data_IF_591859606427
#
_entry.id   IF_591859606427
#
_cell.length_a   1.000
_cell.length_b   1.000
_cell.length_c   1.000
_cell.angle_alpha   90.00
_cell.angle_beta   90.00
_cell.angle_gamma   90.00
#
_symmetry.space_group_name_H-M   'P 1'
#
loop_
_entity.id
_entity.type
_entity.pdbx_description
1 polymer ?
#
# COMPACT_ATOMS: atom_id res chain seq x y z
N UNK A 1 -7.21 4.27 13.96
CA UNK A 1 -6.16 4.22 13.49
C UNK A 1 -6.14 4.52 12.61
N UNK A 2 -4.47 5.24 12.62
CA UNK A 2 -4.21 6.32 11.48
C UNK A 2 -3.06 6.36 11.40
N UNK A 3 -2.06 5.82 10.70
CA UNK A 3 -0.71 5.65 10.58
C UNK A 3 0.16 7.48 10.61
N UNK A 4 -0.96 8.02 9.53
CA UNK A 4 -0.39 9.64 8.75
C UNK A 4 -0.92 10.28 10.06
N UNK A 5 -1.06 10.33 11.14
CA UNK A 5 -1.40 10.80 12.35
C UNK A 5 -0.33 10.91 13.56
N UNK A 6 0.16 9.80 13.02
CA UNK A 6 1.52 9.52 13.97
C UNK A 6 2.39 9.43 13.29
N UNK A 7 2.77 10.18 11.68
CA UNK A 7 4.38 10.96 11.18
C UNK A 7 4.98 9.30 10.73
N UNK A 8 3.86 8.10 10.61
CA UNK A 8 4.13 7.17 10.09
C UNK A 8 4.42 6.79 9.04
N UNK A 9 4.01 7.76 7.96
CA UNK A 9 3.19 7.56 6.39
C UNK A 9 4.08 8.51 6.03
N UNK A 10 5.27 8.44 4.31
CA UNK A 10 5.63 9.26 4.01
C UNK A 10 4.96 10.25 2.90
N UNK A 11 5.12 11.03 2.55
CA UNK A 11 4.49 11.54 1.05
C UNK A 11 3.25 11.13 0.13
N UNK A 12 2.86 11.73 -0.56
CA UNK A 12 2.31 10.83 -2.03
C UNK A 12 3.08 10.43 -2.93
N UNK A 13 3.34 9.71 -3.55
CA UNK A 13 3.74 9.44 -4.87
C UNK A 13 3.30 8.88 -6.29
N UNK A 14 3.64 9.03 -6.81
CA UNK A 14 3.32 8.57 -8.40
C UNK A 14 3.82 7.51 -8.92
N UNK A 15 3.75 6.40 -9.27
CA UNK A 15 3.50 5.22 -10.40
C UNK A 15 4.31 5.79 -11.92
N UNK A 16 3.22 6.70 -12.30
CA UNK A 16 3.15 6.35 -13.45
C UNK A 16 2.79 5.66 -14.43
N UNK A 17 3.48 4.99 -15.55
CA UNK A 17 2.85 4.25 -16.48
C UNK A 17 3.25 3.43 -16.36
N UNK A 18 4.23 3.06 -15.04
CA UNK A 18 4.97 1.77 -14.86
C UNK A 18 4.08 0.92 -14.71
N UNK A 19 3.97 -0.53 -13.85
CA UNK A 19 3.02 -1.22 -13.36
C UNK A 19 3.97 -1.89 -12.26
N UNK A 20 4.79 -0.93 -11.58
CA UNK A 20 5.27 -0.96 -10.05
C UNK A 20 4.61 -0.92 -8.83
N UNK A 21 3.64 -1.19 -8.91
CA UNK A 21 2.87 -0.69 -7.40
C UNK A 21 3.02 -1.46 -6.18
N UNK A 22 3.60 -2.96 -6.67
CA UNK A 22 4.45 -3.78 -5.83
C UNK A 22 5.60 -3.08 -5.20
N UNK A 23 6.35 -2.46 -5.72
CA UNK A 23 7.54 -1.72 -4.87
C UNK A 23 6.92 -0.54 -4.38
N UNK A 24 6.27 0.09 -4.88
CA UNK A 24 5.45 0.91 -3.96
C UNK A 24 4.57 0.78 -2.82
N UNK A 25 3.95 -0.17 -2.79
CA UNK A 25 3.37 -0.93 -1.93
C UNK A 25 4.70 -2.08 -0.53
N UNK A 26 5.54 -1.98 -0.98
CA UNK A 26 6.60 -2.86 -0.19
C UNK A 26 7.60 -1.96 0.29
N UNK A 27 7.78 -0.29 -0.46
CA UNK A 27 8.65 0.92 0.54
C UNK A 27 7.66 1.60 1.12
N UNK A 28 6.32 1.54 0.84
CA UNK A 28 5.23 2.33 1.91
C UNK A 28 5.61 1.70 3.04
N UNK A 29 5.02 0.12 3.67
CA UNK A 29 5.53 -0.76 4.56
C UNK A 29 6.89 -0.50 5.16
N UNK A 30 8.05 -0.61 4.48
CA UNK A 30 9.48 -0.84 4.92
C UNK A 30 9.53 0.98 5.48
N UNK A 31 8.79 1.87 5.10
CA UNK A 31 9.21 3.15 5.33
C UNK A 31 8.46 3.10 6.79
N UNK A 32 7.45 2.82 7.03
CA UNK A 32 6.40 2.71 8.32
C UNK A 32 6.87 1.67 9.22
N UNK A 33 7.65 0.81 8.86
CA UNK A 33 8.57 -0.44 10.29
C UNK A 33 9.75 0.60 10.43
N UNK A 34 9.95 1.00 9.65
CA UNK A 34 11.56 2.00 10.29
C UNK A 34 11.80 3.02 10.95
N UNK A 35 10.27 3.95 10.28
CA UNK A 35 9.78 5.20 11.81
C UNK A 35 9.41 4.39 13.06
N UNK A 36 8.88 3.15 12.93
CA UNK A 36 8.56 2.70 13.86
C UNK A 36 9.82 2.16 14.88
N UNK A 37 10.65 1.66 14.21
CA UNK A 37 11.57 1.02 14.96
C UNK A 37 12.91 1.92 15.43
N UNK A 38 13.34 3.08 14.12
CA UNK A 38 14.03 3.86 15.03
C UNK A 38 13.55 5.52 14.64
N UNK A 39 12.24 5.76 15.03
CA UNK A 39 12.09 6.67 15.21
C UNK A 39 12.11 7.60 13.63
N UNK A 40 12.65 7.26 12.76
CA UNK A 40 13.01 8.32 11.50
C UNK A 40 12.25 7.70 10.68
N UNK A 41 11.22 8.71 10.14
CA UNK A 41 10.77 8.57 8.84
C UNK A 41 11.62 9.05 7.57
N UNK A 42 11.89 7.90 6.76
CA UNK A 42 13.04 8.54 5.58
C UNK A 42 12.15 8.23 4.44
N UNK A 43 12.33 8.89 3.37
CA UNK A 43 11.23 8.63 2.25
C UNK A 43 12.72 7.41 1.39
N UNK A 44 12.33 6.02 1.34
CA UNK A 44 13.11 4.61 0.40
C UNK A 44 12.95 4.65 -1.02
N UNK A 45 13.56 3.91 -1.73
CA UNK A 45 13.56 3.87 -3.57
C UNK A 45 13.04 2.96 -3.92
N UNK A 46 12.04 3.68 -4.24
CA UNK A 46 10.61 2.00 -5.25
C UNK A 46 11.69 1.42 -6.55
N UNK A 47 12.24 2.78 -6.92
CA UNK A 47 12.99 2.59 -8.51
C UNK A 47 14.21 1.51 -7.98
N UNK A 48 14.99 0.80 -7.10
CA UNK A 48 15.54 0.49 -6.56
C UNK A 48 15.31 -1.28 -6.75
N UNK A 49 14.02 -1.36 -5.72
CA UNK A 49 13.55 -2.52 -6.43
C UNK A 49 12.91 -2.61 -7.73
N UNK A 50 12.35 -1.77 -8.06
CA UNK A 50 11.91 -2.02 -10.04
C UNK A 50 13.10 -2.56 -10.72
N UNK A 51 14.50 -1.45 -10.45
CA UNK A 51 15.60 -2.13 -11.13
C UNK A 51 16.18 -3.55 -10.70
N UNK A 52 16.61 -3.85 -9.44
CA UNK A 52 17.29 -4.82 -9.22
C UNK A 52 16.53 -5.81 -8.71
N UNK A 53 15.16 -5.69 -8.40
CA UNK A 53 14.49 -7.45 -7.77
C UNK A 53 13.64 -7.82 -9.33
N UNK A 54 14.18 -8.19 -10.05
CA UNK A 54 13.40 -8.54 -11.24
C UNK A 54 13.75 -10.21 -11.65
N UNK A 55 13.92 -10.80 -10.67
CA UNK A 55 13.99 -12.47 -10.88
C UNK A 55 12.98 -12.93 -9.69
N UNK A 56 12.33 -13.93 -10.39
CA UNK A 56 11.32 -14.56 -9.80
C UNK A 56 9.68 -13.89 -10.33
N UNK A 57 8.97 -13.47 -9.57
CA UNK A 57 7.60 -13.19 -9.63
C UNK A 57 7.58 -11.89 -10.09
N UNK A 58 8.52 -11.11 -9.62
CA UNK A 58 8.98 -9.59 -9.91
C UNK A 58 9.70 -8.86 -11.11
N UNK A 59 8.75 -8.04 -12.18
CA UNK A 59 9.55 -7.92 -13.01
C UNK A 59 9.70 -6.81 -13.93
N UNK A 60 9.83 -5.69 -12.77
CA UNK A 60 10.22 -4.38 -12.79
C UNK A 60 8.58 -3.49 -13.17
N UNK A 61 8.37 -2.76 -14.43
CA UNK A 61 6.90 -2.15 -14.89
C UNK A 61 6.52 -3.00 -15.67
N UNK A 62 6.82 -4.54 -15.71
CA UNK A 62 5.88 -5.37 -16.50
C UNK A 62 5.13 -5.56 -15.29
N UNK A 63 4.90 -5.71 -14.19
CA UNK A 63 4.65 -5.60 -12.72
C UNK A 63 5.08 -7.17 -12.22
N UNK A 64 4.37 -7.95 -11.00
CA UNK A 64 4.43 -9.40 -10.62
C UNK A 64 3.66 -10.08 -11.15
N UNK A 65 3.88 -11.67 -10.38
CA UNK A 65 2.91 -12.78 -10.17
C UNK A 65 1.59 -12.13 -10.54
N UNK A 66 0.89 -13.14 -11.97
CA UNK A 66 -0.97 -12.53 -12.01
C UNK A 66 -1.78 -13.48 -11.91
N UNK A 67 -2.96 -13.72 -10.75
CA UNK A 67 -3.98 -14.90 -10.49
C UNK A 67 -5.03 -14.09 -10.05
N UNK A 68 -6.18 -14.85 -9.72
CA UNK A 68 -7.55 -14.38 -10.05
C UNK A 68 -7.78 -13.25 -9.06
N UNK A 69 -8.16 -11.80 -8.76
CA UNK A 69 -7.67 -10.74 -9.88
C UNK A 69 -7.24 -9.60 -9.26
N UNK A 70 -6.01 -9.94 -8.38
CA UNK A 70 -4.89 -8.60 -7.99
C UNK A 70 -4.14 -8.55 -9.33
N UNK A 71 -4.75 -7.13 -9.35
CA UNK A 71 -3.52 -6.18 -10.24
C UNK A 71 -2.86 -4.91 -9.77
N UNK A 72 -3.02 -4.45 -8.75
CA UNK A 72 -2.16 -3.19 -8.02
C UNK A 72 -2.11 -3.64 -6.32
N UNK A 73 -0.97 -3.32 -5.85
CA UNK A 73 -0.62 -3.08 -4.84
C UNK A 73 -0.68 -1.98 -3.92
N UNK A 74 -1.01 -1.95 -3.23
CA UNK A 74 -1.16 -0.69 -1.98
C UNK A 74 -0.98 -1.20 -0.24
N UNK A 75 -1.22 -0.25 -0.06
CA UNK A 75 -0.79 0.22 1.55
C UNK A 75 -1.72 0.08 2.54
N UNK A 76 -2.66 -0.79 3.43
CA UNK A 76 -3.07 0.06 4.63
C UNK A 76 -2.53 0.55 5.69
N UNK A 77 -2.96 2.00 5.56
CA UNK A 77 -2.09 2.65 6.82
C UNK A 77 -2.95 3.02 7.77
N UNK A 78 -4.32 2.29 7.84
CA UNK A 78 -5.38 2.47 9.30
C UNK A 78 -6.27 1.80 8.82
N UNK A 79 -7.36 2.16 9.90
CA UNK A 79 -8.76 1.76 9.71
C UNK A 79 -9.61 2.42 10.89
N UNK A 80 -10.89 2.04 10.27
CA UNK A 80 -12.25 3.27 11.18
C UNK A 80 -13.30 2.78 11.13
N UNK A 81 -13.85 3.75 11.99
CA UNK A 81 -15.62 3.28 11.84
C UNK A 81 -16.40 4.98 11.29
N UNK A 82 -16.52 5.22 9.95
CA UNK A 82 -17.47 6.22 9.59
C UNK A 82 -18.74 6.34 10.28
N UNK A 83 -19.29 7.70 10.40
CA UNK A 83 -20.44 7.98 11.16
C UNK A 83 -22.04 7.25 11.54
N UNK A 84 -21.87 6.80 10.34
CA UNK A 84 -23.07 5.75 9.96
C UNK A 84 -22.99 4.23 10.51
N UNK A 85 -21.57 4.13 11.35
CA UNK A 85 -21.30 2.94 11.42
C UNK A 85 -20.75 2.17 10.54
N UNK A 86 -20.41 2.50 9.15
CA UNK A 86 -19.80 1.47 8.29
C UNK A 86 -17.77 1.64 8.78
N UNK A 87 -17.82 0.49 8.93
CA UNK A 87 -16.23 0.40 8.81
C UNK A 87 -15.23 0.26 8.08
N UNK A 88 -14.38 0.44 7.67
CA UNK A 88 -13.60 1.06 6.66
C UNK A 88 -11.95 0.81 6.91
N UNK A 89 -11.24 0.21 5.99
CA UNK A 89 -9.51 0.45 5.78
C UNK A 89 -9.25 1.48 5.22
N UNK A 90 -8.04 2.19 5.78
CA UNK A 90 -7.66 3.50 5.30
C UNK A 90 -6.55 3.17 4.14
N UNK A 91 -6.26 3.48 3.04
CA UNK A 91 -5.38 2.77 1.85
C UNK A 91 -4.97 4.06 1.13
N UNK A 92 -3.41 4.14 1.21
CA UNK A 92 -2.96 4.38 0.89
C UNK A 92 -2.11 4.10 -0.71
N UNK A 93 -2.40 4.86 -1.66
CA UNK A 93 -2.16 4.02 -2.99
C UNK A 93 -1.01 5.46 -4.03
N UNK A 94 -0.87 4.57 -5.14
CA UNK A 94 0.31 5.21 -5.79
C UNK A 94 0.23 6.22 -7.27
N UNK A 95 -0.93 6.71 -7.07
CA UNK A 95 -1.38 7.23 -8.42
C UNK A 95 -1.55 8.92 -8.18
N UNK A 96 -1.13 9.33 -7.96
CA UNK A 96 -0.65 10.77 -7.18
C UNK A 96 -1.78 11.37 -6.35
N UNK A 97 -1.45 12.75 -5.95
CA UNK A 97 -2.40 13.31 -5.03
C UNK A 97 -3.36 13.69 -6.04
N UNK A 98 -3.99 13.48 -7.51
CA UNK A 98 -5.16 14.33 -7.42
C UNK A 98 -6.27 13.10 -7.57
N UNK A 99 -5.65 11.99 -7.24
CA UNK A 99 -6.54 10.74 -7.54
C UNK A 99 -7.14 10.58 -5.86
N UNK A 100 -8.80 10.55 -5.76
CA UNK A 100 -9.01 9.83 -4.28
C UNK A 100 -9.23 10.95 -3.34
N UNK A 101 -8.61 10.54 -2.29
CA UNK A 101 -8.72 11.77 -1.13
C UNK A 101 -7.12 11.97 -1.15
N UNK A 102 -6.48 12.96 -1.43
CA UNK A 102 -5.22 13.12 -1.73
C UNK A 102 -4.71 11.71 -1.89
N UNK A 103 -4.30 10.77 -2.55
CA UNK A 103 -4.40 9.73 -2.89
C UNK A 103 -4.70 8.08 -1.87
N UNK A 104 -5.53 8.81 -1.33
CA UNK A 104 -6.24 7.81 -0.16
C UNK A 104 -7.20 7.08 -1.08
N UNK A 105 -7.50 6.41 -0.08
CA UNK A 105 -9.12 5.49 -0.60
C UNK A 105 -9.64 4.65 0.86
N UNK A 106 -10.90 4.68 1.53
CA UNK A 106 -11.45 4.09 2.33
C UNK A 106 -12.50 3.38 1.92
N UNK A 107 -11.72 2.03 1.75
CA UNK A 107 -12.59 0.50 1.38
C UNK A 107 -13.22 -0.09 2.76
N UNK A 108 -13.98 -0.47 1.90
CA UNK A 108 -15.07 -1.07 3.43
C UNK A 108 -14.89 -2.53 4.00
N UNK A 109 -14.35 -2.30 5.06
CA UNK A 109 -14.27 -3.14 6.14
C UNK A 109 -14.99 -3.97 6.48
N UNK A 110 -14.51 -5.59 7.21
CA UNK A 110 -15.61 -6.53 8.34
C UNK A 110 -17.34 -6.62 6.86
N UNK A 111 -16.91 -6.83 5.88
CA UNK A 111 -17.74 -7.74 5.30
C UNK A 111 -17.93 -9.07 5.11
N UNK A 112 -19.31 -9.73 4.69
CA UNK A 112 -19.23 -11.24 4.10
C UNK A 112 -18.26 -11.96 3.32
N UNK A 113 -17.43 -11.27 2.23
CA UNK A 113 -16.96 -11.58 1.69
C UNK A 113 -15.29 -12.22 2.54
N UNK A 114 -14.70 -13.50 2.52
CA UNK A 114 -13.79 -13.44 3.50
C UNK A 114 -12.65 -12.67 2.63
N UNK A 115 -12.67 -12.71 1.53
CA UNK A 115 -11.04 -12.03 0.86
C UNK A 115 -11.33 -10.80 0.63
N UNK A 116 -12.19 -10.25 1.61
CA UNK A 116 -12.41 -8.64 1.44
C UNK A 116 -13.43 -8.09 0.32
N UNK A 117 -13.49 -6.66 0.65
CA UNK A 117 -13.74 -5.97 -0.37
C UNK A 117 -12.23 -6.04 -1.71
N UNK A 118 -12.32 -6.24 -2.74
CA UNK A 118 -11.50 -6.07 -3.90
C UNK A 118 -10.33 -7.50 -3.54
N UNK A 119 -10.73 -8.29 -2.49
CA UNK A 119 -9.35 -8.72 -2.37
C UNK A 119 -8.15 -8.68 -1.02
N UNK A 120 -8.57 -7.52 -0.84
CA UNK A 120 -7.66 -6.95 0.44
C UNK A 120 -7.31 -7.57 1.36
N UNK A 121 -7.87 -8.32 1.59
CA UNK A 121 -7.63 -9.50 3.14
C UNK A 121 -6.85 -10.94 1.80
N UNK A 122 -6.93 -11.05 0.55
CA UNK A 122 -5.88 -12.43 0.59
C UNK A 122 -4.51 -12.35 0.14
N UNK A 123 -3.71 -11.49 -0.23
CA UNK A 123 -2.31 -11.58 -0.26
C UNK A 123 -1.44 -10.24 0.40
N UNK A 124 -1.76 -9.94 1.53
CA UNK A 124 -1.35 -9.09 2.44
C UNK A 124 -0.20 -9.82 3.45
N UNK A 125 0.66 -8.31 3.18
CA UNK A 125 2.07 -9.30 4.04
C UNK A 125 2.91 -8.16 4.58
N UNK A 126 3.49 -8.01 5.70
CA UNK A 126 4.37 -6.68 6.39
C UNK A 126 6.15 -7.41 6.60
N UNK A 127 6.69 -6.19 6.79
CA UNK A 127 8.16 -6.63 6.65
C UNK A 127 8.18 -6.97 8.13
N UNK A 128 9.09 -7.63 8.87
CA UNK A 128 9.91 -7.93 10.21
C UNK A 128 11.16 -6.87 10.65
N UNK A 129 11.54 -6.30 11.78
CA UNK A 129 12.73 -5.59 12.02
C UNK A 129 13.18 -5.26 13.38
#
# INVERSE_FOLDING_TARGET
MDWRKKGDVTPVKDQGQCGCCWAFSAMAAMEGINQLTTGKLISLSEQELANCDMFGEDQGCNGGQCGTDLDHGVTAVGYGTADDGTKYWLVKNSWGASWGEEVYIRMQRDIDAKEGLCGIAMQASYPTA
#
